data_IF_300854238670
#
_entry.id   IF_300854238670
#
_cell.length_a   1.000
_cell.length_b   1.000
_cell.length_c   1.000
_cell.angle_alpha   90.00
_cell.angle_beta   90.00
_cell.angle_gamma   90.00
#
_symmetry.space_group_name_H-M   'P 1'
#
loop_
_entity.id
_entity.type
_entity.pdbx_description
1 polymer ?
#
# COMPACT_ATOMS: atom_id res chain seq x y z
N UNK A 1 52.56 -6.36 67.05
CA UNK A 1 52.04 -5.35 66.42
C UNK A 1 52.57 -4.95 65.22
N UNK A 2 51.92 -4.68 64.26
CA UNK A 2 52.21 -4.62 62.64
C UNK A 2 53.21 -4.09 61.97
N UNK A 3 53.80 -4.49 60.70
CA UNK A 3 54.85 -3.61 59.82
C UNK A 3 55.93 -4.82 59.60
N UNK A 4 56.30 -5.30 57.83
CA UNK A 4 55.88 -4.39 56.97
C UNK A 4 55.95 -5.38 55.73
N UNK A 5 55.28 -5.34 54.59
CA UNK A 5 55.40 -6.33 53.71
C UNK A 5 55.37 -5.64 52.64
N UNK A 6 56.65 -6.08 51.43
CA UNK A 6 56.81 -5.62 50.59
C UNK A 6 55.32 -5.36 49.20
N UNK A 7 55.84 -4.45 48.44
CA UNK A 7 55.93 -4.27 47.21
C UNK A 7 55.95 -5.68 46.29
N UNK A 8 55.24 -5.46 45.39
CA UNK A 8 55.24 -6.17 43.66
C UNK A 8 54.19 -5.23 42.85
N UNK A 9 54.71 -4.42 41.91
CA UNK A 9 54.73 -3.64 40.90
C UNK A 9 54.12 -4.22 39.91
N UNK A 10 53.18 -3.29 39.04
CA UNK A 10 52.67 -3.57 37.70
C UNK A 10 52.05 -4.69 37.11
N UNK A 11 51.12 -4.65 36.93
CA UNK A 11 50.77 -4.58 35.59
C UNK A 11 48.98 -4.21 34.96
N UNK A 12 49.06 -2.77 34.59
CA UNK A 12 47.44 -2.65 34.22
C UNK A 12 47.28 -2.40 32.81
N UNK A 13 46.70 -3.03 32.38
CA UNK A 13 46.22 -2.64 31.15
C UNK A 13 45.43 -2.05 31.04
N UNK A 14 45.49 -0.81 30.36
CA UNK A 14 44.72 0.24 29.80
C UNK A 14 43.30 0.07 28.71
N UNK A 15 42.41 0.55 29.06
CA UNK A 15 41.43 1.48 28.00
C UNK A 15 40.56 0.26 27.15
N UNK A 16 39.50 -0.52 27.29
CA UNK A 16 38.36 -0.45 27.12
C UNK A 16 36.91 -0.05 27.46
N UNK A 17 37.09 1.28 27.00
CA UNK A 17 35.26 1.77 27.45
C UNK A 17 34.28 1.62 26.40
N UNK A 18 33.67 0.19 26.96
CA UNK A 18 32.20 -0.42 26.20
C UNK A 18 31.30 0.68 26.42
N UNK A 19 30.82 1.19 25.39
CA UNK A 19 30.05 2.35 24.96
C UNK A 19 28.82 0.92 25.12
N UNK A 20 27.72 0.90 25.90
CA UNK A 20 26.38 0.22 26.06
C UNK A 20 25.73 1.06 25.30
N UNK A 21 25.63 1.22 23.77
CA UNK A 21 24.77 1.94 23.38
C UNK A 21 23.47 0.67 22.79
N UNK A 22 23.53 0.20 24.17
CA UNK A 22 21.57 -0.65 24.36
C UNK A 22 20.46 0.57 24.69
N UNK A 23 20.13 1.46 23.58
CA UNK A 23 19.15 2.53 23.95
C UNK A 23 17.92 2.09 23.17
N UNK A 24 17.74 1.00 22.17
CA UNK A 24 16.67 0.71 21.49
C UNK A 24 15.46 0.40 22.02
N UNK A 25 15.83 -0.56 22.97
CA UNK A 25 14.63 -1.78 23.15
C UNK A 25 13.89 -1.35 24.23
N UNK A 26 14.15 -0.64 25.59
CA UNK A 26 13.96 0.23 26.43
C UNK A 26 12.84 1.17 26.15
N UNK A 27 12.79 1.74 25.42
CA UNK A 27 11.87 2.89 24.95
C UNK A 27 10.63 2.33 24.14
N UNK A 28 10.70 1.72 23.04
CA UNK A 28 9.65 1.51 22.90
C UNK A 28 8.87 0.53 23.06
N UNK A 29 9.32 -0.46 24.58
CA UNK A 29 8.06 -0.85 25.56
C UNK A 29 7.60 -0.09 26.30
N UNK A 30 8.31 1.16 26.79
CA UNK A 30 7.58 2.14 27.61
C UNK A 30 6.69 2.71 26.66
N UNK A 31 6.78 3.12 25.49
CA UNK A 31 6.00 3.93 24.52
C UNK A 31 4.36 3.25 24.54
N UNK A 32 4.63 1.65 24.20
CA UNK A 32 3.77 0.91 24.28
C UNK A 32 2.98 1.10 25.51
N UNK A 33 3.43 0.42 26.56
CA UNK A 33 2.88 0.78 27.71
C UNK A 33 2.41 1.65 28.17
N UNK A 34 2.69 2.99 27.51
CA UNK A 34 1.73 4.12 27.94
C UNK A 34 0.93 4.51 26.62
N UNK A 35 1.02 3.82 26.03
CA UNK A 35 -0.04 3.86 24.60
C UNK A 35 -1.44 2.74 25.35
N UNK A 36 -0.82 1.72 25.58
CA UNK A 36 -2.09 0.56 26.26
C UNK A 36 -2.72 1.61 27.51
N UNK A 37 -1.90 1.83 28.34
CA UNK A 37 -2.59 2.47 29.53
C UNK A 37 -3.41 3.77 29.69
N UNK A 38 -2.78 4.75 28.27
CA UNK A 38 -3.74 5.86 28.18
C UNK A 38 -5.10 5.69 27.56
N UNK A 39 -5.35 4.27 26.81
CA UNK A 39 -6.47 3.57 26.12
C UNK A 39 -7.13 2.96 27.34
N UNK A 40 -6.66 2.18 28.44
CA UNK A 40 -7.26 1.59 29.52
C UNK A 40 -8.07 2.87 30.33
N UNK A 41 -7.20 3.76 30.94
CA UNK A 41 -7.56 5.05 31.72
C UNK A 41 -8.76 6.12 30.75
N UNK A 42 -8.55 6.30 29.77
CA UNK A 42 -10.06 6.50 28.72
C UNK A 42 -11.28 5.40 28.80
N UNK A 43 -10.90 4.47 28.94
CA UNK A 43 -11.91 3.36 28.80
C UNK A 43 -12.57 3.46 30.57
N UNK A 44 -11.64 2.94 30.80
CA UNK A 44 -12.11 3.21 32.73
C UNK A 44 -12.95 4.60 33.11
N UNK A 45 -12.51 5.42 32.24
CA UNK A 45 -13.38 7.07 32.76
C UNK A 45 -14.60 6.89 32.06
N UNK A 46 -14.68 6.26 31.47
CA UNK A 46 -16.23 5.99 30.37
C UNK A 46 -17.20 5.13 31.37
N UNK A 47 -16.52 4.29 31.93
CA UNK A 47 -17.09 3.09 32.47
C UNK A 47 -18.27 3.60 33.48
N UNK A 48 -17.09 4.11 34.35
CA UNK A 48 -17.68 4.72 35.95
C UNK A 48 -18.20 3.24 36.55
N UNK A 49 -19.11 3.67 37.14
CA UNK A 49 -19.67 2.46 37.90
C UNK A 49 -20.81 1.10 37.02
N UNK A 50 -20.67 1.28 35.69
CA UNK A 50 -21.49 1.10 34.62
C UNK A 50 -20.28 -0.73 34.58
N UNK A 51 -20.77 -1.87 33.76
CA UNK A 51 -20.47 -2.98 33.89
C UNK A 51 -19.09 -2.70 32.70
N UNK A 52 -19.95 -2.08 31.27
CA UNK A 52 -19.39 -1.80 30.33
C UNK A 52 -19.47 -0.20 30.05
N UNK A 53 -18.78 1.00 29.29
CA UNK A 53 -18.45 2.22 28.83
C UNK A 53 -19.25 2.27 27.74
N UNK A 54 -20.46 3.01 27.66
CA UNK A 54 -21.25 3.17 26.18
C UNK A 54 -20.80 3.81 25.10
N UNK A 55 -20.97 2.97 24.16
CA UNK A 55 -20.35 3.50 22.74
C UNK A 55 -20.64 4.82 22.48
N UNK A 56 -21.56 5.31 22.51
CA UNK A 56 -21.57 6.38 22.37
C UNK A 56 -21.08 8.02 23.20
N UNK A 57 -20.46 7.61 23.73
CA UNK A 57 -19.32 8.83 25.11
C UNK A 57 -18.32 8.51 24.46
N UNK A 58 -17.79 7.72 23.41
CA UNK A 58 -16.79 7.35 22.42
C UNK A 58 -16.60 9.01 21.82
N UNK A 59 -15.45 9.77 21.96
CA UNK A 59 -15.19 11.16 21.73
C UNK A 59 -13.86 10.93 20.53
N UNK A 60 -13.68 11.71 19.24
CA UNK A 60 -12.46 11.99 18.68
C UNK A 60 -11.21 12.40 19.65
N UNK A 61 -11.84 13.23 20.36
CA UNK A 61 -10.91 13.79 21.25
C UNK A 61 -10.14 12.77 22.30
N UNK A 62 -10.76 12.28 22.62
CA UNK A 62 -10.52 10.90 23.72
C UNK A 62 -9.83 9.54 23.08
N UNK A 63 -10.05 9.29 22.01
CA UNK A 63 -9.44 8.62 20.40
C UNK A 63 -8.15 9.24 20.42
N UNK A 64 -7.70 10.76 19.91
CA UNK A 64 -6.95 11.26 19.33
C UNK A 64 -5.38 10.87 20.35
N UNK A 65 -5.05 10.51 21.40
CA UNK A 65 -3.48 9.48 21.44
C UNK A 65 -3.84 8.36 20.53
N UNK A 66 -4.20 7.87 20.53
CA UNK A 66 -4.24 5.95 19.99
C UNK A 66 -4.81 5.78 19.17
N UNK A 67 -5.84 6.86 18.10
CA UNK A 67 -6.19 6.48 17.01
C UNK A 67 -5.89 6.31 15.58
N UNK A 68 -4.31 5.95 15.74
CA UNK A 68 -3.71 5.18 14.59
C UNK A 68 -3.63 4.22 14.99
N UNK A 69 -3.79 3.49 15.57
CA UNK A 69 -3.41 2.33 16.26
C UNK A 69 -4.75 1.74 16.61
N UNK A 70 -5.54 1.91 16.63
CA UNK A 70 -6.65 1.76 17.02
C UNK A 70 -7.51 1.05 15.87
N UNK A 71 -8.31 -0.44 16.30
CA UNK A 71 -9.32 -0.69 15.66
C UNK A 71 -11.11 -0.74 16.16
N UNK A 72 -11.83 -0.19 15.93
CA UNK A 72 -12.96 -1.01 16.49
C UNK A 72 -13.71 -2.07 16.14
N UNK A 73 -14.21 -2.78 16.91
CA UNK A 73 -14.69 -4.46 16.43
C UNK A 73 -16.08 -3.89 16.54
N UNK A 74 -17.23 -4.47 16.01
CA UNK A 74 -18.87 -4.64 16.38
C UNK A 74 -18.80 -6.26 16.23
N UNK A 75 -19.09 -6.74 17.64
CA UNK A 75 -19.67 -8.17 17.39
C UNK A 75 -20.47 -8.79 16.34
N UNK A 76 -20.69 -9.49 16.34
CA UNK A 76 -21.44 -9.83 15.17
C UNK A 76 -22.04 -11.68 15.20
N UNK A 77 -23.37 -12.23 14.77
CA UNK A 77 -23.23 -13.73 15.02
C UNK A 77 -22.50 -13.93 13.57
N UNK A 78 -21.15 -15.02 14.33
CA UNK A 78 -20.23 -15.71 13.62
C UNK A 78 -19.01 -14.53 13.58
N UNK A 79 -18.74 -13.36 14.19
CA UNK A 79 -17.27 -12.67 14.15
C UNK A 79 -18.26 -11.39 14.74
N UNK A 80 -16.73 -10.38 14.14
CA UNK A 80 -16.02 -9.28 14.37
C UNK A 80 -16.63 -8.18 12.75
N UNK A 81 -17.08 -7.40 12.92
CA UNK A 81 -17.52 -6.29 11.98
C UNK A 81 -16.11 -5.25 12.15
N UNK A 82 -15.82 -4.63 10.79
CA UNK A 82 -15.06 -3.47 11.45
C UNK A 82 -15.65 -2.20 10.99
N UNK A 83 -15.57 -1.72 12.15
CA UNK A 83 -16.50 0.12 12.23
C UNK A 83 -15.32 1.21 12.44
N UNK A 84 -14.32 0.78 12.91
CA UNK A 84 -13.09 1.96 12.53
C UNK A 84 -11.73 1.23 12.46
N UNK A 85 -10.89 1.70 11.64
CA UNK A 85 -9.16 1.14 11.35
C UNK A 85 -8.77 2.42 11.25
N UNK A 86 -7.80 2.70 12.05
CA UNK A 86 -6.32 3.75 12.42
C UNK A 86 -4.96 3.18 11.32
N UNK A 87 -4.40 4.28 10.66
CA UNK A 87 -3.66 4.47 9.67
C UNK A 87 -2.71 3.22 9.56
N UNK A 88 -2.16 3.11 10.94
CA UNK A 88 -1.01 1.90 11.56
C UNK A 88 -1.48 0.45 11.44
N UNK A 89 -2.81 0.46 12.14
CA UNK A 89 -3.18 -0.90 12.10
C UNK A 89 -3.69 -1.48 10.46
N UNK A 90 -4.18 -0.81 9.47
CA UNK A 90 -4.23 -0.95 8.15
C UNK A 90 -3.06 -1.31 7.55
N UNK A 91 -2.20 -1.11 8.24
CA UNK A 91 -0.49 -1.84 7.20
C UNK A 91 -0.43 -2.81 7.50
N UNK A 92 -1.14 -3.58 8.78
CA UNK A 92 -0.91 -5.15 9.02
C UNK A 92 -1.29 -5.87 7.98
N UNK A 93 -2.03 -5.93 7.26
CA UNK A 93 -2.94 -6.52 6.47
C UNK A 93 -2.25 -6.48 5.20
N UNK A 94 -2.07 -7.37 4.28
CA UNK A 94 -2.15 -7.64 2.79
C UNK A 94 -2.61 -7.27 2.13
N UNK A 95 -4.00 -7.58 2.29
CA UNK A 95 -4.98 -6.70 2.29
C UNK A 95 -5.61 -5.98 2.47
N UNK A 96 -6.42 -4.98 2.04
CA UNK A 96 -7.17 -3.35 3.20
C UNK A 96 -7.86 -4.03 3.28
N UNK A 97 -8.16 -3.64 4.80
CA UNK A 97 -9.73 -3.32 5.54
C UNK A 97 -9.82 -2.63 5.74
N UNK A 98 -11.59 -2.50 5.08
CA UNK A 98 -12.10 -1.43 4.63
C UNK A 98 -13.16 -1.24 6.34
N UNK A 99 -14.02 -0.35 6.65
CA UNK A 99 -15.15 -0.18 7.31
C UNK A 99 -16.29 -1.42 6.29
N UNK A 100 -16.89 -1.78 7.47
CA UNK A 100 -17.97 -2.77 6.96
C UNK A 100 -17.32 -4.50 6.56
N UNK A 101 -16.05 -4.73 6.42
CA UNK A 101 -15.68 -5.98 6.41
C UNK A 101 -16.17 -6.68 7.58
N UNK A 102 -15.97 -7.97 7.36
CA UNK A 102 -16.10 -9.15 8.61
C UNK A 102 -14.61 -9.51 8.79
N UNK A 103 -13.98 -9.69 9.92
CA UNK A 103 -12.60 -10.45 10.31
C UNK A 103 -12.46 -11.25 9.63
N UNK A 104 -13.50 -12.71 9.89
CA UNK A 104 -13.69 -13.46 9.14
C UNK A 104 -13.18 -13.90 7.06
N UNK A 105 -13.34 -12.58 6.75
CA UNK A 105 -13.12 -12.91 5.02
C UNK A 105 -11.18 -12.69 5.30
N UNK A 106 -10.62 -12.47 6.47
CA UNK A 106 -9.14 -12.95 6.05
C UNK A 106 -8.72 -14.11 6.72
N UNK A 107 -8.60 -15.59 6.39
CA UNK A 107 -8.25 -16.36 6.99
C UNK A 107 -7.13 -16.31 7.27
N UNK A 108 -6.26 -15.98 5.67
CA UNK A 108 -5.23 -16.58 5.95
C UNK A 108 -4.15 -15.28 6.60
N UNK A 109 -4.78 -13.93 7.51
CA UNK A 109 -4.29 -13.05 8.59
C UNK A 109 -3.70 -13.68 9.57
N UNK A 110 -2.84 -13.71 10.01
CA UNK A 110 -2.16 -14.20 11.34
C UNK A 110 -2.56 -13.01 12.33
N UNK A 111 -2.45 -11.61 12.07
CA UNK A 111 -3.48 -10.85 12.80
C UNK A 111 -5.33 -10.84 13.25
N UNK A 112 -5.79 -11.13 12.10
CA UNK A 112 -7.31 -11.61 12.37
C UNK A 112 -7.41 -12.23 13.01
N UNK A 113 -6.87 -13.75 12.77
CA UNK A 113 -6.88 -14.88 13.83
C UNK A 113 -6.54 -15.10 14.40
N UNK A 114 -5.70 -14.62 14.98
CA UNK A 114 -5.25 -14.20 16.45
C UNK A 114 -6.37 -13.18 17.16
N UNK A 115 -6.92 -12.17 16.67
CA UNK A 115 -7.49 -11.19 17.68
C UNK A 115 -9.62 -11.98 17.63
N UNK A 116 -9.48 -12.73 16.10
CA UNK A 116 -10.51 -13.63 16.36
C UNK A 116 -10.34 -14.64 17.47
N UNK A 117 -9.01 -15.46 17.64
CA UNK A 117 -9.45 -15.91 18.77
C UNK A 117 -9.45 -15.20 20.31
N UNK A 118 -8.92 -14.21 20.58
CA UNK A 118 -8.94 -13.34 21.71
C UNK A 118 -10.75 -13.23 22.51
N UNK A 119 -11.62 -13.29 21.21
CA UNK A 119 -12.80 -13.24 21.41
C UNK A 119 -13.96 -14.34 21.13
N UNK A 120 -13.32 -15.32 20.98
CA UNK A 120 -14.04 -16.91 20.75
C UNK A 120 -15.05 -16.86 21.18
N UNK A 121 -14.72 -16.94 23.13
CA UNK A 121 -15.72 -16.67 24.40
C UNK A 121 -16.27 -15.71 24.77
N UNK A 122 -17.30 -15.91 25.47
CA UNK A 122 -17.87 -14.95 25.98
C UNK A 122 -17.54 -14.35 26.81
N UNK A 123 -16.30 -15.42 27.89
CA UNK A 123 -15.97 -14.35 29.02
C UNK A 123 -14.93 -13.78 28.05
N UNK A 124 -13.95 -13.68 27.19
CA UNK A 124 -12.81 -12.77 26.13
C UNK A 124 -13.88 -11.54 25.75
N UNK A 125 -14.93 -11.44 24.89
CA UNK A 125 -15.05 -10.65 24.84
C UNK A 125 -16.06 -10.13 25.73
N UNK A 126 -16.10 -9.97 27.24
CA UNK A 126 -16.33 -9.09 28.25
C UNK A 126 -15.08 -8.26 29.05
N UNK A 127 -13.75 -8.96 29.44
CA UNK A 127 -12.80 -8.64 29.84
C UNK A 127 -12.09 -7.45 28.72
N UNK A 128 -11.62 -6.66 29.32
CA UNK A 128 -11.22 -5.32 29.56
C UNK A 128 -9.15 -6.18 29.36
N UNK A 129 -8.64 -6.79 29.01
CA UNK A 129 -7.63 -7.60 28.84
C UNK A 129 -5.98 -6.85 27.77
N UNK A 130 -5.36 -7.31 28.22
CA UNK A 130 -4.25 -7.39 27.27
C UNK A 130 -3.88 -8.77 26.50
N UNK A 131 -3.20 -8.55 25.52
CA UNK A 131 -2.66 -9.91 24.72
C UNK A 131 -1.63 -9.36 23.66
N UNK A 132 -0.80 -10.83 23.64
CA UNK A 132 -0.01 -11.17 22.72
C UNK A 132 0.30 -11.71 22.18
N UNK A 133 0.68 -11.19 20.84
CA UNK A 133 0.80 -12.40 19.45
C UNK A 133 2.04 -12.26 19.13
N UNK A 134 2.97 -13.25 18.71
CA UNK A 134 4.03 -13.36 18.46
C UNK A 134 3.87 -14.47 16.86
N UNK A 135 3.52 -14.44 16.38
CA UNK A 135 3.92 -15.05 14.41
C UNK A 135 4.67 -14.37 13.38
N UNK A 136 5.57 -15.16 13.40
CA UNK A 136 6.46 -15.26 12.56
C UNK A 136 7.81 -13.98 12.74
N UNK A 137 7.84 -12.82 11.86
CA UNK A 137 7.86 -11.38 12.04
C UNK A 137 7.42 -10.56 12.73
N UNK A 138 6.49 -11.06 13.10
CA UNK A 138 4.72 -9.96 13.78
C UNK A 138 4.91 -10.20 14.85
N UNK A 139 5.60 -9.04 15.99
CA UNK A 139 5.59 -8.94 17.38
C UNK A 139 4.32 -8.00 17.65
N UNK A 140 3.00 -8.58 17.78
CA UNK A 140 2.21 -7.61 17.96
C UNK A 140 1.60 -7.79 19.59
N UNK A 141 1.53 -6.46 20.01
CA UNK A 141 0.47 -6.27 21.33
C UNK A 141 -0.25 -5.51 21.64
N UNK A 142 -1.61 -5.70 22.27
CA UNK A 142 -2.78 -4.93 22.04
C UNK A 142 -3.33 -4.73 23.59
N UNK A 143 -4.34 -4.04 23.69
CA UNK A 143 -5.17 -4.12 24.76
C UNK A 143 -6.67 -3.82 23.52
N UNK A 144 -7.57 -5.12 24.57
CA UNK A 144 -9.06 -5.15 23.75
C UNK A 144 -9.68 -4.48 24.98
N UNK A 145 -10.47 -3.41 24.69
CA UNK A 145 -11.32 -2.48 25.46
C UNK A 145 -13.03 -2.80 25.25
N UNK A 146 -13.71 -3.41 26.28
CA UNK A 146 -15.37 -3.71 25.45
C UNK A 146 -16.16 -2.50 25.45
N UNK A 147 -16.47 -2.48 24.51
CA UNK A 147 -18.08 -1.62 24.86
C UNK A 147 -19.54 -2.19 25.03
N UNK A 148 -20.81 -1.25 25.05
CA UNK A 148 -21.85 -1.24 25.05
C UNK A 148 -23.17 -0.64 24.81
N UNK A 149 -23.82 -0.71 24.17
CA UNK A 149 -24.93 0.40 23.42
C UNK A 149 -25.66 0.91 24.95
N UNK A 150 -25.76 -0.20 25.62
CA UNK A 150 -26.69 -0.08 26.97
C UNK A 150 -25.97 0.12 28.21
N UNK A 151 -24.63 -0.46 28.56
CA UNK A 151 -23.86 -0.47 30.12
C UNK A 151 -23.85 -2.09 30.46
N UNK A 152 -24.90 -3.10 30.01
CA UNK A 152 -25.02 -4.26 30.83
C UNK A 152 -24.22 -5.31 29.80
N UNK A 153 -24.52 -5.24 28.29
CA UNK A 153 -23.43 -6.66 27.13
C UNK A 153 -22.72 -5.66 26.81
N UNK A 154 -21.64 -6.66 26.29
CA UNK A 154 -20.77 -5.75 25.06
C UNK A 154 -20.59 -6.42 23.81
N UNK A 155 -20.99 -5.47 23.47
CA UNK A 155 -21.82 -5.13 21.68
C UNK A 155 -20.03 -5.10 21.02
N UNK A 156 -19.09 -4.45 21.62
CA UNK A 156 -17.77 -3.57 20.71
C UNK A 156 -16.58 -3.94 21.19
N UNK A 157 -15.89 -4.04 20.92
CA UNK A 157 -14.30 -4.10 21.11
C UNK A 157 -13.37 -2.85 20.52
N UNK A 158 -13.06 -2.53 21.55
CA UNK A 158 -11.75 -1.61 20.84
C UNK A 158 -10.45 -1.87 21.13
N UNK A 159 -9.61 -1.97 20.12
CA UNK A 159 -8.47 -2.82 19.79
C UNK A 159 -7.48 -1.97 19.80
N UNK A 160 -6.31 -1.55 20.87
CA UNK A 160 -4.97 -0.30 20.08
C UNK A 160 -4.36 -1.74 20.79
N UNK A 161 -3.82 -1.50 19.73
CA UNK A 161 -2.37 -2.01 19.17
C UNK A 161 -1.45 -1.82 18.79
N UNK A 162 0.10 -2.10 19.49
CA UNK A 162 1.45 -1.80 19.01
C UNK A 162 1.58 -2.86 18.44
N UNK A 163 2.81 -2.80 17.48
CA UNK A 163 3.12 -4.18 16.42
C UNK A 163 4.36 -3.61 16.16
N UNK A 164 6.08 -4.36 15.91
CA UNK A 164 6.86 -4.69 15.80
C UNK A 164 6.92 -5.14 14.34
N UNK A 165 7.56 -5.27 13.32
CA UNK A 165 7.68 -6.22 12.13
C UNK A 165 8.91 -6.92 12.75
N UNK A 166 9.38 -7.34 13.33
CA UNK A 166 10.89 -8.07 13.75
C UNK A 166 11.66 -8.11 12.75
N UNK A 167 12.49 -7.18 12.72
CA UNK A 167 13.53 -7.47 11.45
C UNK A 167 14.03 -8.90 11.49
N UNK A 168 13.57 -9.87 10.39
CA UNK A 168 13.96 -11.35 11.03
C UNK A 168 15.25 -11.46 11.59
N UNK A 169 15.33 -12.27 12.62
CA UNK A 169 16.57 -12.78 12.90
C UNK A 169 16.97 -13.36 12.06
N UNK A 170 19.00 -12.59 11.27
CA UNK A 170 18.81 -12.83 9.99
C UNK A 170 19.70 -14.42 10.68
N UNK A 171 18.62 -15.49 10.13
CA UNK A 171 19.39 -17.44 10.52
C UNK A 171 18.88 -17.43 8.81
N UNK A 172 19.00 -16.78 7.97
CA UNK A 172 18.45 -17.31 6.45
C UNK A 172 19.95 -16.62 5.80
N UNK A 173 21.02 -17.58 5.58
CA UNK A 173 22.31 -16.77 4.84
C UNK A 173 21.85 -15.29 4.15
N UNK A 174 22.60 -14.94 4.54
CA UNK A 174 22.40 -13.20 3.69
C UNK A 174 22.76 -13.99 2.12
N UNK A 175 21.86 -14.13 1.57
CA UNK A 175 21.62 -13.97 0.16
C UNK A 175 22.65 -12.59 -0.52
N UNK A 176 23.39 -13.27 -1.19
CA UNK A 176 24.65 -12.60 -2.00
C UNK A 176 24.34 -12.11 -3.05
N UNK A 177 23.89 -11.45 -3.69
CA UNK A 177 23.49 -11.27 -5.25
C UNK A 177 24.41 -10.10 -5.89
N UNK A 178 25.96 -10.52 -4.98
CA UNK A 178 26.87 -9.88 -5.85
C UNK A 178 26.83 -10.17 -7.46
N UNK A 179 26.80 -11.32 -7.18
CA UNK A 179 26.81 -12.08 -8.84
C UNK A 179 25.93 -11.14 -9.65
N UNK A 180 24.89 -11.14 -9.47
CA UNK A 180 23.80 -11.07 -9.88
C UNK A 180 24.32 -8.88 -10.66
N UNK A 181 24.49 -8.31 -9.57
CA UNK A 181 24.64 -7.35 -9.75
C UNK A 181 25.96 -7.43 -10.60
N UNK A 182 26.92 -7.57 -10.36
CA UNK A 182 28.19 -7.90 -10.82
C UNK A 182 28.04 -8.26 -12.78
N UNK A 183 26.79 -9.18 -12.64
CA UNK A 183 26.37 -9.37 -14.14
C UNK A 183 26.09 -8.42 -15.05
N UNK A 184 25.52 -7.42 -14.36
CA UNK A 184 24.54 -6.06 -14.78
C UNK A 184 25.66 -5.21 -15.14
N UNK A 185 26.49 -5.21 -14.04
CA UNK A 185 27.34 -4.05 -14.37
C UNK A 185 28.69 -4.42 -15.63
N UNK A 186 29.21 -5.86 -15.82
CA UNK A 186 29.59 -6.19 -16.54
C UNK A 186 29.50 -6.52 -18.19
N UNK A 187 27.72 -6.57 -18.52
CA UNK A 187 26.80 -6.08 -19.02
C UNK A 187 26.71 -4.84 -19.85
N UNK A 188 26.77 -3.57 -18.70
CA UNK A 188 26.75 -2.33 -18.72
C UNK A 188 27.56 -1.46 -19.13
N UNK A 189 28.79 -2.43 -19.16
CA UNK A 189 30.17 -1.93 -19.16
C UNK A 189 29.83 -2.31 -20.85
N UNK A 190 29.99 -3.47 -21.49
CA UNK A 190 29.45 -3.90 -22.93
C UNK A 190 29.18 -3.16 -23.55
N UNK A 191 28.12 -2.31 -23.27
CA UNK A 191 27.01 -1.21 -24.13
C UNK A 191 28.06 0.11 -24.33
N UNK A 192 28.87 0.70 -23.42
CA UNK A 192 29.90 2.03 -23.12
C UNK A 192 30.89 1.84 -24.09
N UNK A 193 31.41 0.37 -23.97
CA UNK A 193 32.99 0.52 -24.31
C UNK A 193 33.07 0.21 -26.63
N UNK A 194 32.02 0.17 -26.74
CA UNK A 194 31.97 -0.42 -28.81
C UNK A 194 31.20 1.03 -28.76
N UNK A 195 32.34 1.81 -29.49
CA UNK A 195 31.54 3.32 -30.25
C UNK A 195 30.39 3.27 -30.70
N UNK A 196 29.08 3.18 -29.95
CA UNK A 196 27.75 2.49 -30.36
C UNK A 196 27.63 1.43 -30.23
N UNK A 197 27.36 1.16 -28.61
CA UNK A 197 26.90 -0.61 -28.24
C UNK A 197 25.86 -0.71 -29.27
N UNK A 198 26.70 -2.69 -29.38
CA UNK A 198 25.49 -3.20 -30.46
C UNK A 198 24.16 -3.36 -29.76
N UNK A 199 23.35 -3.79 -30.76
CA UNK A 199 21.78 -3.89 -30.35
C UNK A 199 21.67 -5.09 -29.68
N UNK A 200 22.73 -6.50 -29.73
CA UNK A 200 22.91 -7.21 -28.84
C UNK A 200 23.47 -7.08 -27.67
N UNK A 201 24.46 -6.30 -27.33
CA UNK A 201 25.06 -5.84 -26.18
C UNK A 201 24.45 -5.10 -25.49
N UNK A 202 23.20 -3.97 -26.33
CA UNK A 202 22.25 -3.66 -24.87
C UNK A 202 21.04 -4.55 -24.62
N UNK A 203 20.79 -6.13 -25.72
CA UNK A 203 19.65 -7.11 -25.40
C UNK A 203 20.30 -7.56 -23.96
N UNK A 204 21.60 -8.20 -24.19
CA UNK A 204 22.04 -8.97 -22.87
C UNK A 204 22.03 -8.02 -21.69
N UNK A 205 22.28 -6.35 -21.81
CA UNK A 205 22.07 -5.98 -20.66
C UNK A 205 21.24 -5.93 -19.90
N UNK A 206 19.67 -5.71 -20.54
CA UNK A 206 18.52 -5.97 -20.77
C UNK A 206 17.67 -7.07 -19.96
N UNK A 207 18.49 -8.08 -20.25
CA UNK A 207 18.53 -9.60 -19.98
C UNK A 207 18.95 -9.79 -18.47
N UNK A 208 20.29 -9.05 -18.03
CA UNK A 208 20.69 -9.10 -16.85
C UNK A 208 19.87 -8.24 -16.02
N UNK A 209 19.54 -7.11 -15.97
CA UNK A 209 18.79 -6.69 -15.46
C UNK A 209 17.05 -7.36 -15.32
N UNK A 210 16.85 -8.31 -15.93
CA UNK A 210 15.20 -9.31 -15.97
C UNK A 210 16.23 -10.33 -15.07
N UNK A 211 17.23 -10.53 -14.60
CA UNK A 211 17.35 -11.71 -14.25
C UNK A 211 17.78 -11.07 -12.63
N UNK A 212 18.25 -10.17 -12.33
CA UNK A 212 18.01 -9.15 -11.11
C UNK A 212 16.94 -9.29 -10.23
N UNK A 213 15.66 -8.59 -11.23
CA UNK A 213 14.47 -8.45 -10.97
C UNK A 213 14.15 -9.95 -10.47
N UNK A 214 14.28 -10.95 -11.43
CA UNK A 214 13.89 -12.24 -10.89
C UNK A 214 14.32 -12.81 -9.71
N UNK A 215 15.61 -12.82 -9.66
CA UNK A 215 16.76 -13.48 -8.37
C UNK A 215 15.81 -12.44 -7.32
N UNK A 216 15.60 -10.56 -7.31
CA UNK A 216 15.35 -10.13 -6.06
C UNK A 216 13.50 -10.50 -5.63
N UNK A 217 12.75 -11.21 -6.72
CA UNK A 217 11.72 -11.70 -6.67
C UNK A 217 11.33 -13.05 -5.40
N UNK A 218 12.40 -13.96 -5.94
CA UNK A 218 12.86 -15.08 -5.06
C UNK A 218 13.33 -14.83 -3.77
N UNK A 219 14.34 -13.45 -4.08
CA UNK A 219 14.84 -13.42 -2.54
C UNK A 219 14.34 -11.50 -2.01
N UNK A 220 13.44 -10.97 -1.35
CA UNK A 220 13.06 -10.16 -1.75
C UNK A 220 13.65 -9.14 -0.34
N UNK A 221 14.12 -9.91 0.83
CA UNK A 221 14.76 -9.18 1.65
C UNK A 221 16.16 -8.69 0.94
N UNK A 222 17.27 -9.19 0.26
CA UNK A 222 18.47 -9.19 -0.18
C UNK A 222 17.92 -7.98 -1.17
N UNK A 223 16.95 -7.74 -2.08
CA UNK A 223 16.26 -7.15 -3.13
C UNK A 223 16.49 -5.99 -2.71
N UNK A 224 15.78 -5.91 -1.70
CA UNK A 224 14.85 -4.45 -0.43
C UNK A 224 16.44 -3.90 -0.06
N UNK A 225 17.49 -4.60 0.54
CA UNK A 225 18.93 -4.30 0.87
C UNK A 225 19.53 -3.77 -0.24
N UNK A 226 19.74 -4.30 -1.54
CA UNK A 226 20.83 -3.93 -2.54
C UNK A 226 19.67 -2.57 -2.75
N UNK A 227 18.57 -2.20 -2.72
CA UNK A 227 17.86 -0.63 -3.29
C UNK A 227 18.14 0.13 -2.20
N UNK A 228 18.04 -0.16 -1.42
CA UNK A 228 18.51 0.68 0.03
C UNK A 228 19.75 1.26 -0.16
N UNK A 229 20.56 0.31 -0.17
CA UNK A 229 21.82 0.74 -0.48
C UNK A 229 22.29 1.44 -1.87
N UNK A 230 21.64 1.22 -2.98
CA UNK A 230 21.48 2.58 -4.17
C UNK A 230 20.75 3.46 -4.42
N UNK A 231 20.19 4.09 -2.95
CA UNK A 231 19.26 4.77 -3.03
C UNK A 231 17.79 4.90 -3.88
N UNK A 232 17.21 3.52 -4.09
CA UNK A 232 16.16 3.23 -5.09
C UNK A 232 15.17 2.66 -3.66
N UNK A 233 13.68 2.93 -4.38
CA UNK A 233 12.52 2.36 -3.81
C UNK A 233 12.11 1.06 -4.73
N UNK A 234 11.24 -0.03 -4.33
CA UNK A 234 10.65 -0.97 -4.89
C UNK A 234 9.13 0.05 -5.31
N UNK A 235 8.74 -0.22 -6.86
CA UNK A 235 7.97 0.50 -7.42
C UNK A 235 6.86 -0.69 -8.26
N UNK A 236 5.81 -0.78 -7.49
CA UNK A 236 4.48 -1.59 -7.68
C UNK A 236 4.24 -1.47 -9.54
N UNK A 237 4.37 -0.43 -9.66
CA UNK A 237 3.16 0.58 -10.91
C UNK A 237 4.73 0.29 -12.00
N UNK A 238 6.06 0.09 -11.72
CA UNK A 238 6.83 0.38 -12.51
C UNK A 238 8.46 -0.86 -12.21
N UNK A 239 7.80 -2.10 -11.97
CA UNK A 239 8.68 -2.93 -11.03
C UNK A 239 10.12 -3.28 -11.63
N UNK A 240 10.27 -3.39 -12.93
CA UNK A 240 11.46 -3.30 -13.43
C UNK A 240 12.28 -2.46 -13.23
N UNK A 241 11.63 -0.48 -12.94
CA UNK A 241 12.75 0.25 -13.32
C UNK A 241 13.90 0.24 -11.94
N UNK A 242 13.77 -0.40 -10.95
CA UNK A 242 15.03 -0.54 -10.20
C UNK A 242 16.04 -1.06 -10.71
N UNK A 243 16.11 -2.28 -10.97
CA UNK A 243 16.51 -3.51 -11.54
C UNK A 243 17.37 -2.65 -12.69
N UNK A 244 16.81 -1.76 -13.98
CA UNK A 244 17.19 -1.00 -15.05
C UNK A 244 18.25 0.17 -14.41
N UNK A 245 18.03 0.95 -13.15
CA UNK A 245 18.58 2.15 -12.42
C UNK A 245 20.09 1.40 -11.87
N UNK A 246 20.14 0.05 -11.27
CA UNK A 246 21.05 -0.62 -10.88
C UNK A 246 21.96 -0.82 -12.05
N UNK A 247 21.06 -1.52 -13.33
CA UNK A 247 22.53 -1.72 -14.25
C UNK A 247 22.85 -0.79 -15.11
N UNK A 248 22.20 0.15 -15.48
CA UNK A 248 22.60 1.65 -15.76
C UNK A 248 22.98 2.82 -15.45
N UNK A 249 23.06 2.74 -14.37
CA UNK A 249 23.31 3.42 -13.18
C UNK A 249 21.63 4.85 -12.92
N UNK A 250 21.56 5.44 -12.25
CA UNK A 250 20.56 6.16 -11.91
C UNK A 250 20.10 7.53 -12.29
N UNK A 251 21.16 8.06 -12.74
CA UNK A 251 21.63 9.08 -13.57
C UNK A 251 21.64 8.65 -15.39
N UNK A 252 21.22 7.33 -16.03
CA UNK A 252 20.84 7.23 -17.42
C UNK A 252 19.34 7.78 -17.51
N UNK A 253 19.41 8.23 -18.90
CA UNK A 253 18.62 8.62 -19.62
C UNK A 253 16.83 8.48 -19.39
N UNK A 254 16.04 9.08 -18.63
CA UNK A 254 14.66 9.03 -18.08
C UNK A 254 13.57 8.26 -19.46
N UNK A 255 14.00 8.68 -20.49
CA UNK A 255 13.26 8.03 -21.72
C UNK A 255 13.82 6.49 -22.11
N UNK A 256 15.11 6.30 -21.99
CA UNK A 256 15.83 5.11 -22.34
C UNK A 256 15.60 4.09 -21.22
N UNK A 257 15.09 4.49 -19.75
CA UNK A 257 15.08 3.41 -18.87
C UNK A 257 13.24 3.31 -18.93
N UNK A 258 12.31 4.22 -19.35
CA UNK A 258 11.02 4.00 -19.84
C UNK A 258 10.69 2.89 -20.77
N UNK A 259 11.36 3.23 -22.14
CA UNK A 259 11.59 2.18 -23.33
C UNK A 259 12.08 0.81 -22.45
N UNK A 260 12.48 0.68 -22.07
CA UNK A 260 13.45 -0.49 -21.72
C UNK A 260 12.10 -0.99 -20.51
N UNK A 261 12.07 -0.37 -19.30
CA UNK A 261 11.17 -1.45 -18.80
C UNK A 261 9.79 -1.65 -19.67
N UNK A 262 9.44 -0.76 -20.54
CA UNK A 262 8.15 -0.95 -21.24
C UNK A 262 8.22 -2.19 -22.36
N UNK A 263 9.47 -2.66 -22.90
CA UNK A 263 9.81 -3.45 -23.48
C UNK A 263 9.89 -5.11 -22.81
N UNK A 264 10.29 -4.95 -21.54
CA UNK A 264 11.12 -6.12 -20.52
C UNK A 264 9.06 -6.84 -20.09
N UNK A 265 8.31 -5.38 -19.59
CA UNK A 265 6.82 -5.78 -19.39
C UNK A 265 6.11 -6.36 -20.01
N UNK A 266 6.37 -5.68 -21.94
CA UNK A 266 6.00 -6.69 -22.74
C UNK A 266 6.62 -8.06 -22.66
N UNK A 267 8.07 -8.49 -23.28
CA UNK A 267 8.37 -9.54 -22.98
C UNK A 267 8.04 -10.47 -21.74
N UNK A 268 7.98 -10.11 -20.79
CA UNK A 268 7.38 -11.29 -19.46
C UNK A 268 6.24 -11.60 -19.64
N UNK A 269 5.14 -10.87 -20.35
CA UNK A 269 4.01 -10.71 -20.88
C UNK A 269 3.65 -11.95 -21.96
N UNK A 270 4.79 -11.97 -22.68
CA UNK A 270 5.04 -12.99 -23.62
C UNK A 270 5.22 -14.39 -22.87
N UNK A 271 5.76 -14.36 -21.72
CA UNK A 271 6.26 -15.80 -21.48
C UNK A 271 8.04 -15.99 -21.39
N UNK A 272 8.40 -14.73 -21.78
CA UNK A 272 9.80 -14.35 -21.40
C UNK A 272 10.56 -14.40 -20.47
N UNK A 273 11.36 -15.01 -20.42
CA UNK A 273 12.65 -14.89 -19.03
C UNK A 273 13.97 -13.92 -19.18
N UNK A 274 14.31 -14.10 -18.09
CA UNK A 274 16.09 -13.40 -18.18
C UNK A 274 17.05 -14.38 -18.99
N UNK A 275 16.71 -15.97 -19.19
CA UNK A 275 17.28 -16.41 -19.92
C UNK A 275 17.09 -16.42 -21.92
N UNK A 276 15.80 -16.00 -21.89
CA UNK A 276 15.27 -15.81 -23.58
C UNK A 276 15.08 -14.65 -24.14
N UNK A 277 14.75 -13.78 -22.93
CA UNK A 277 14.39 -11.77 -23.44
C UNK A 277 15.35 -11.50 -24.48
N UNK A 278 16.32 -11.97 -24.85
CA UNK A 278 17.71 -11.23 -25.28
C UNK A 278 17.54 -11.80 -26.48
N UNK A 279 17.34 -13.06 -27.21
CA UNK A 279 17.08 -13.49 -28.31
C UNK A 279 15.35 -13.30 -28.58
N UNK A 280 14.65 -13.09 -27.77
CA UNK A 280 13.64 -12.59 -28.42
C UNK A 280 13.87 -10.66 -28.58
N UNK A 281 13.97 -10.22 -28.00
CA UNK A 281 14.21 -8.71 -28.52
C UNK A 281 14.98 -8.47 -30.07
N UNK A 282 15.88 -9.68 -30.30
CA UNK A 282 16.58 -9.79 -31.76
C UNK A 282 15.73 -10.38 -32.48
N UNK A 283 14.72 -11.04 -32.38
CA UNK A 283 13.83 -11.55 -33.66
C UNK A 283 12.77 -10.63 -33.17
N UNK A 284 12.08 -9.82 -32.55
CA UNK A 284 11.27 -9.16 -32.77
C UNK A 284 11.24 -8.04 -33.50
N UNK A 285 10.16 -8.24 -34.11
CA UNK A 285 10.08 -7.01 -35.44
C UNK A 285 10.10 -5.37 -35.24
N UNK A 286 10.63 -5.04 -34.91
CA UNK A 286 10.78 -3.44 -34.44
C UNK A 286 11.76 -3.33 -32.88
N UNK A 287 12.41 -4.71 -32.55
CA UNK A 287 13.59 -4.30 -31.15
C UNK A 287 12.23 -3.91 -30.38
N UNK A 288 13.15 -3.13 -29.18
CA UNK A 288 12.34 -2.49 -28.10
C UNK A 288 11.34 -1.37 -28.76
N UNK A 289 11.31 -0.81 -29.49
CA UNK A 289 10.01 0.16 -29.89
C UNK A 289 9.29 -0.83 -30.14
N UNK A 290 9.29 -1.48 -31.36
CA UNK A 290 8.01 -2.42 -31.44
C UNK A 290 7.71 -2.85 -29.88
N UNK A 291 8.03 -3.52 -29.42
CA UNK A 291 7.79 -4.01 -28.00
C UNK A 291 6.61 -2.84 -27.06
N UNK A 292 7.38 -1.33 -26.86
CA UNK A 292 6.59 -0.37 -26.55
C UNK A 292 5.65 0.18 -27.25
N UNK A 293 5.54 -0.42 -28.51
CA UNK A 293 4.03 0.10 -29.20
C UNK A 293 2.81 -0.83 -28.84
N UNK A 294 3.50 -2.67 -28.50
CA UNK A 294 2.32 -3.16 -28.38
C UNK A 294 1.86 -3.41 -26.95
N UNK A 295 3.09 -3.05 -26.43
CA UNK A 295 2.93 -2.81 -24.42
C UNK A 295 1.98 -1.39 -24.46
N UNK A 296 1.94 -0.36 -25.00
CA UNK A 296 0.97 0.71 -25.13
C UNK A 296 -0.67 0.41 -25.72
N UNK A 297 -0.66 -0.53 -26.43
CA UNK A 297 -1.72 -0.87 -27.28
C UNK A 297 -2.64 -1.82 -26.33
N UNK A 298 -1.58 -2.90 -25.70
CA UNK A 298 -2.51 -3.53 -24.44
C UNK A 298 -2.86 -2.83 -22.91
N UNK A 299 -1.84 -1.89 -22.67
CA UNK A 299 -2.77 -0.83 -21.35
C UNK A 299 -3.85 -0.30 -21.68
N UNK A 300 -3.97 0.10 -23.13
CA UNK A 300 -5.20 0.76 -23.56
C UNK A 300 -6.40 -0.23 -23.59
N UNK A 301 -5.92 -1.15 -24.05
CA UNK A 301 -6.84 -2.38 -23.97
C UNK A 301 -7.74 -2.67 -22.95
N UNK A 302 -7.07 -2.78 -21.49
CA UNK A 302 -7.40 -3.12 -20.90
C UNK A 302 -7.75 -2.92 -19.58
N UNK A 303 -7.95 -1.02 -19.85
CA UNK A 303 -7.57 0.03 -18.38
C UNK A 303 -9.02 1.23 -19.20
N UNK A 304 -9.42 0.99 -20.22
CA UNK A 304 -9.96 2.25 -20.99
C UNK A 304 -8.72 2.87 -20.58
N UNK A 305 -8.83 4.28 -21.72
CA UNK A 305 -8.17 5.48 -21.75
C UNK A 305 -8.28 6.40 -20.16
N UNK A 306 -7.48 6.72 -19.89
CA UNK A 306 -8.07 8.11 -18.88
C UNK A 306 -9.16 9.48 -19.64
N UNK A 307 -9.87 9.64 -20.51
CA UNK A 307 -10.66 9.73 -21.19
C UNK A 307 -11.75 9.45 -20.84
N UNK A 308 -12.05 7.84 -21.29
CA UNK A 308 -13.42 7.01 -20.99
C UNK A 308 -13.35 6.70 -19.02
N UNK A 309 -12.57 6.65 -18.70
CA UNK A 309 -12.66 6.98 -17.08
C UNK A 309 -13.40 7.99 -16.62
N UNK A 310 -12.67 9.16 -16.91
CA UNK A 310 -13.04 10.66 -16.44
C UNK A 310 -14.56 10.84 -16.95
N UNK A 311 -15.18 10.03 -18.14
CA UNK A 311 -16.51 9.86 -19.36
C UNK A 311 -17.27 9.03 -17.80
N UNK A 312 -17.31 8.00 -17.58
CA UNK A 312 -17.60 7.13 -16.91
C UNK A 312 -18.23 7.34 -15.27
N UNK A 313 -16.94 8.24 -14.52
CA UNK A 313 -16.77 8.87 -13.40
C UNK A 313 -18.21 9.86 -13.59
N UNK A 314 -18.19 10.84 -14.97
CA UNK A 314 -19.19 11.63 -15.16
C UNK A 314 -20.30 11.60 -15.36
N UNK A 315 -20.41 9.66 -15.74
CA UNK A 315 -21.87 9.39 -16.41
C UNK A 315 -22.64 8.55 -15.16
N UNK A 316 -21.71 8.42 -14.07
CA UNK A 316 -22.20 7.81 -12.73
C UNK A 316 -22.71 8.87 -11.92
N UNK A 317 -21.94 10.01 -11.60
CA UNK A 317 -21.79 11.13 -10.85
C UNK A 317 -23.82 12.06 -11.42
N UNK A 318 -24.02 11.54 -12.95
CA UNK A 318 -24.99 12.30 -13.68
C UNK A 318 -26.07 11.46 -13.07
N UNK A 319 -26.00 9.80 -13.37
CA UNK A 319 -27.32 9.36 -13.02
C UNK A 319 -27.59 9.30 -11.78
N UNK A 320 -26.86 9.79 -10.21
CA UNK A 320 -27.30 9.99 -9.27
C UNK A 320 -27.84 10.98 -9.01
N UNK A 321 -27.77 12.16 -9.72
CA UNK A 321 -28.47 13.46 -9.60
C UNK A 321 -29.99 13.49 -9.69
N UNK A 322 -30.63 14.16 -8.65
CA UNK A 322 -32.22 13.79 -8.80
C UNK A 322 -32.72 15.20 -10.15
N UNK A 323 -33.49 14.42 -10.76
CA UNK A 323 -34.05 15.02 -11.77
C UNK A 323 -34.74 15.85 -11.48
N UNK A 324 -35.05 17.23 -12.45
CA UNK A 324 -35.20 18.36 -12.16
C UNK A 324 -36.62 18.58 -13.12
N UNK A 325 -37.43 19.73 -13.51
CA UNK A 325 -38.78 19.74 -14.03
C UNK A 325 -37.90 20.96 -15.35
N UNK A 326 -38.42 20.98 -16.88
CA UNK A 326 -37.90 21.99 -17.59
C UNK A 326 -38.36 23.20 -16.73
N UNK A 327 -39.64 23.51 -16.53
CA UNK A 327 -40.55 24.56 -16.05
C UNK A 327 -39.70 25.32 -14.75
N UNK A 328 -38.84 24.55 -14.13
CA UNK A 328 -37.85 25.02 -12.73
C UNK A 328 -36.73 25.38 -13.40
N UNK A 329 -36.06 25.13 -14.30
CA UNK A 329 -34.90 25.49 -15.42
C UNK A 329 -35.41 27.27 -16.01
N UNK A 330 -34.55 28.33 -15.70
CA UNK A 330 -34.98 29.29 -16.33
C UNK A 330 -33.08 29.83 -16.90
N UNK A 331 -33.38 30.34 -18.07
CA UNK A 331 -32.51 30.52 -19.08
C UNK A 331 -32.83 32.17 -19.61
N UNK A 332 -31.45 32.95 -19.62
CA UNK A 332 -31.53 34.49 -20.28
C UNK A 332 -30.96 34.42 -21.66
N UNK A 333 -31.00 33.02 -22.24
CA UNK A 333 -30.21 32.72 -23.67
C UNK A 333 -31.65 31.96 -24.44
N UNK A 334 -31.79 32.71 -25.71
CA UNK A 334 -32.36 32.13 -27.13
C UNK A 334 -32.42 30.62 -26.87
N UNK A 335 -31.39 29.66 -26.90
CA UNK A 335 -31.67 28.57 -26.68
C UNK A 335 -30.23 28.35 -25.44
N UNK A 336 -30.64 26.71 -25.27
CA UNK A 336 -29.77 26.78 -24.00
C UNK A 336 -29.93 24.73 -23.89
N UNK A 337 -28.92 24.26 -23.36
CA UNK A 337 -28.54 22.93 -23.92
C UNK A 337 -29.07 22.19 -22.17
N UNK A 338 -30.01 21.60 -22.16
CA UNK A 338 -30.10 20.28 -20.99
C UNK A 338 -29.76 19.18 -21.12
N UNK A 339 -29.36 18.86 -20.31
CA UNK A 339 -28.64 17.19 -20.16
C UNK A 339 -30.01 16.78 -19.70
N UNK A 340 -30.42 15.38 -20.31
CA UNK A 340 -31.79 14.63 -20.10
C UNK A 340 -31.13 13.06 -20.20
N UNK A 341 -31.89 12.46 -19.51
CA UNK A 341 -31.85 10.80 -18.86
C UNK A 341 -33.18 10.19 -18.96
N UNK A 342 -33.23 8.98 -19.26
CA UNK A 342 -34.67 8.05 -19.74
C UNK A 342 -35.06 7.90 -17.69
N UNK A 343 -36.54 7.83 -18.30
CA UNK A 343 -36.84 7.56 -16.96
C UNK A 343 -37.59 6.53 -16.59
N UNK A 344 -37.29 5.60 -15.74
CA UNK A 344 -38.07 4.34 -15.08
C UNK A 344 -39.63 4.81 -15.61
N UNK A 345 -39.97 3.92 -16.70
CA UNK A 345 -41.68 4.03 -17.19
C UNK A 345 -41.68 4.75 -18.10
N UNK A 346 -40.89 5.26 -18.87
CA UNK A 346 -40.59 5.85 -19.84
C UNK A 346 -40.78 7.04 -20.04
N UNK A 347 -40.11 8.25 -21.09
CA UNK A 347 -40.24 9.26 -21.14
C UNK A 347 -38.68 9.62 -20.89
N UNK A 348 -38.33 11.06 -21.10
CA UNK A 348 -36.93 11.69 -20.80
C UNK A 348 -37.36 12.51 -19.38
N UNK A 349 -36.12 12.03 -18.06
CA UNK A 349 -36.59 13.31 -17.14
C UNK A 349 -35.16 14.20 -17.71
N UNK A 350 -35.30 15.69 -17.31
CA UNK A 350 -34.43 16.63 -17.14
C UNK A 350 -33.32 16.51 -16.21
N UNK A 351 -31.59 16.19 -16.39
CA UNK A 351 -31.05 16.71 -14.98
C UNK A 351 -30.45 18.05 -14.67
N UNK A 352 -30.47 18.76 -15.51
CA UNK A 352 -29.74 20.38 -15.35
C UNK A 352 -29.60 20.78 -16.79
N UNK A 353 -29.42 21.95 -16.80
CA UNK A 353 -28.53 23.17 -18.03
C UNK A 353 -27.22 22.64 -17.55
N UNK A 354 -26.76 22.52 -18.80
CA UNK A 354 -25.26 22.69 -19.41
C UNK A 354 -24.56 23.62 -18.95
N UNK A 355 -23.83 23.84 -18.54
CA UNK A 355 -22.77 25.68 -18.69
C UNK A 355 -21.63 24.52 -19.59
N UNK A 356 -21.99 25.38 -20.86
CA UNK A 356 -21.29 25.80 -21.90
C UNK A 356 -21.20 27.01 -22.81
N UNK A 357 -19.82 26.61 -23.05
CA UNK A 357 -19.84 28.28 -24.29
C UNK A 357 -20.58 27.92 -24.68
N UNK A 358 -21.19 29.46 -26.06
CA UNK A 358 -21.62 29.70 -27.15
C UNK A 358 -21.65 28.94 -28.16
N UNK A 359 -20.26 29.12 -28.57
CA UNK A 359 -20.15 28.21 -29.50
C UNK A 359 -20.39 26.91 -29.67
N UNK A 360 -19.83 26.07 -28.56
CA UNK A 360 -20.66 24.84 -28.23
C UNK A 360 -22.11 24.32 -28.98
N UNK A 361 -23.38 25.53 -28.31
CA UNK A 361 -24.90 25.72 -28.63
C UNK A 361 -24.69 25.79 -29.74
N UNK A 362 -24.27 26.75 -30.82
CA UNK A 362 -24.42 26.86 -32.56
C UNK A 362 -23.89 25.93 -32.68
N UNK A 363 -23.13 24.94 -32.70
CA UNK A 363 -22.41 23.91 -32.90
C UNK A 363 -23.52 22.56 -33.12
N UNK A 364 -24.29 22.55 -31.82
CA UNK A 364 -25.20 21.90 -31.72
C UNK A 364 -26.37 22.33 -32.93
N UNK A 365 -26.71 23.78 -32.88
CA UNK A 365 -28.17 24.02 -33.29
C UNK A 365 -27.53 23.50 -34.98
N UNK A 366 -26.84 24.22 -35.32
CA UNK A 366 -26.21 23.30 -36.75
C UNK A 366 -26.39 21.94 -37.03
N UNK A 367 -26.06 21.14 -36.04
CA UNK A 367 -26.24 19.87 -36.32
C UNK A 367 -27.83 19.70 -36.36
N UNK A 368 -28.21 19.87 -35.27
CA UNK A 368 -29.72 19.73 -35.28
C UNK A 368 -31.21 20.00 -36.08
N UNK A 369 -30.14 21.43 -36.69
CA UNK A 369 -30.93 21.80 -38.02
C UNK A 369 -30.86 20.85 -39.11
N UNK A 370 -29.56 20.14 -39.74
CA UNK A 370 -29.21 19.66 -40.31
C UNK A 370 -29.95 18.20 -40.29
N UNK A 371 -30.48 17.58 -39.08
CA UNK A 371 -31.81 16.52 -39.10
C UNK A 371 -32.92 16.76 -38.99
N UNK A 372 -33.03 18.16 -39.57
CA UNK A 372 -34.40 18.51 -39.66
C UNK A 372 -34.86 19.03 -40.92
N UNK A 373 -33.98 19.43 -41.96
CA UNK A 373 -33.73 19.29 -43.04
C UNK A 373 -33.80 18.04 -43.36
#
# INVERSE_FOLDING_TARGET
MNGTRNDISDNEPSDAGVQDDFHGEKGADSDERRLHLRAFDYWHSLKGDREFPLFSQLTPEGLAPYRNNSLLLEFTDGGATVRYIGNNVGLLLEEPILKGTNLNAFPDSAFASALLGQFETEEGRTRAAEFEFIEDLLDCRGIMLPFSHSGDVAHFAMVVVNFRRREGVEHGETYDMSEAVGACERAASSVAHLDGGSRSSLYEALAAALKLYEEGQTHPNAYAALLREAGLKAQKRAPYTPALKITFGKDYDKTRLTEYASALAYAVRQGETSETVAAFLENEPGGIKGCVRRERSARRGQVGSAAERRQAEAAALVSNVRGVSLDDLSSDKEFSLVIARPKEGGGLEAVGLADVGQNTVDAIIRRFADKIK
#
